data_IF_989742651204
#
_entry.id   IF_989742651204
#
_cell.length_a   1.000
_cell.length_b   1.000
_cell.length_c   1.000
_cell.angle_alpha   90.00
_cell.angle_beta   90.00
_cell.angle_gamma   90.00
#
_symmetry.space_group_name_H-M   'P 1'
#
loop_
_entity.id
_entity.type
_entity.pdbx_description
1 polymer ?
#
# COMPACT_ATOMS: atom_id res chain seq x y z
N UNK A 1 16.46 -10.16 89.00
CA UNK A 1 16.43 -9.02 88.43
C UNK A 1 17.20 -9.02 87.09
N UNK A 2 16.98 -8.88 86.14
CA UNK A 2 15.60 -9.12 85.60
C UNK A 2 15.65 -9.30 84.16
N UNK A 3 14.60 -10.40 83.48
CA UNK A 3 14.80 -10.85 82.15
C UNK A 3 14.10 -9.58 81.29
N UNK A 4 14.84 -9.62 80.26
CA UNK A 4 13.91 -8.20 79.02
C UNK A 4 14.41 -8.94 77.90
N UNK A 5 13.62 -9.98 77.43
CA UNK A 5 13.96 -10.28 75.84
C UNK A 5 12.99 -8.80 74.68
N UNK A 6 14.47 -8.61 74.05
CA UNK A 6 13.90 -7.19 73.34
C UNK A 6 13.03 -8.28 71.73
N UNK A 7 11.82 -8.20 71.64
CA UNK A 7 10.78 -9.01 70.73
C UNK A 7 10.23 -7.73 70.03
N UNK A 8 9.95 -7.84 68.83
CA UNK A 8 9.07 -7.10 67.69
C UNK A 8 9.31 -5.47 67.67
N UNK A 9 8.77 -4.92 66.75
CA UNK A 9 8.49 -5.46 65.65
C UNK A 9 8.97 -4.78 64.38
N UNK A 10 9.10 -5.59 63.07
CA UNK A 10 9.14 -5.17 61.77
C UNK A 10 7.88 -5.10 61.74
N UNK A 11 7.54 -3.50 61.25
CA UNK A 11 6.24 -3.33 60.46
C UNK A 11 6.57 -3.36 59.36
N UNK A 12 5.83 -4.92 58.97
CA UNK A 12 5.80 -5.35 57.25
C UNK A 12 4.18 -4.40 56.65
N UNK A 13 4.33 -3.13 56.27
CA UNK A 13 2.98 -2.39 56.01
C UNK A 13 2.27 -2.92 54.42
N UNK A 14 2.05 -4.33 54.88
CA UNK A 14 1.18 -5.04 53.82
C UNK A 14 0.10 -3.44 53.12
N UNK A 15 0.61 -3.19 52.22
CA UNK A 15 -0.60 -2.62 51.36
C UNK A 15 -1.34 -3.14 51.06
N UNK A 16 -2.66 -3.82 51.46
CA UNK A 16 -3.89 -4.34 51.04
C UNK A 16 -4.11 -3.59 49.38
N UNK A 17 -3.85 -4.31 48.62
CA UNK A 17 -3.92 -3.61 47.50
C UNK A 17 -5.70 -4.64 47.02
N UNK A 18 -6.41 -2.83 47.75
CA UNK A 18 -7.97 -3.49 47.35
C UNK A 18 -8.00 -3.81 45.68
N UNK A 19 -8.61 -4.98 45.08
CA UNK A 19 -8.36 -5.38 44.18
C UNK A 19 -9.91 -4.55 43.61
N UNK A 20 -9.37 -3.95 42.52
CA UNK A 20 -10.83 -3.32 41.90
C UNK A 20 -12.11 -4.04 40.94
N UNK A 21 -13.43 -3.82 41.46
CA UNK A 21 -14.08 -4.74 41.20
C UNK A 21 -14.18 -5.06 39.49
N UNK A 22 -14.39 -6.47 39.47
CA UNK A 22 -14.29 -6.73 38.11
C UNK A 22 -15.86 -6.10 37.14
N UNK A 23 -15.32 -5.28 36.66
CA UNK A 23 -17.01 -4.57 36.10
C UNK A 23 -17.21 -5.37 34.82
N UNK A 24 -17.86 -6.28 34.40
CA UNK A 24 -18.23 -6.92 33.22
C UNK A 24 -18.97 -6.27 32.95
N UNK A 25 -18.94 -6.12 31.23
CA UNK A 25 -19.79 -5.08 30.43
C UNK A 25 -20.09 -6.21 29.14
N UNK A 26 -21.70 -6.12 28.20
CA UNK A 26 -22.38 -6.58 27.35
C UNK A 26 -21.36 -6.38 26.24
N UNK A 27 -21.24 -6.74 25.27
CA UNK A 27 -20.99 -6.35 24.19
C UNK A 27 -21.96 -5.68 23.42
N UNK A 28 -22.05 -4.07 23.20
CA UNK A 28 -22.94 -4.39 22.22
C UNK A 28 -22.95 -4.31 20.87
N UNK A 29 -22.00 -4.90 19.96
CA UNK A 29 -21.71 -5.32 19.02
C UNK A 29 -21.35 -6.43 19.39
N UNK A 30 -22.01 -7.83 18.05
CA UNK A 30 -21.37 -9.50 17.85
C UNK A 30 -20.87 -8.87 16.65
N UNK A 31 -19.30 -9.20 16.22
CA UNK A 31 -18.27 -9.52 15.14
C UNK A 31 -18.63 -10.53 14.20
N UNK A 32 -19.08 -11.14 13.17
CA UNK A 32 -18.56 -12.43 12.59
C UNK A 32 -16.91 -12.68 12.04
N UNK A 33 -16.83 -13.58 12.75
CA UNK A 33 -15.05 -13.81 11.84
C UNK A 33 -14.93 -13.65 10.71
N UNK A 34 -14.02 -12.61 9.65
CA UNK A 34 -13.87 -12.83 8.73
C UNK A 34 -12.44 -13.39 8.38
N UNK A 35 -12.46 -13.94 6.90
CA UNK A 35 -11.48 -14.32 6.32
C UNK A 35 -10.23 -13.06 5.43
N UNK A 36 -9.74 -12.94 6.27
CA UNK A 36 -8.89 -11.58 6.17
C UNK A 36 -7.67 -11.80 4.79
N UNK A 37 -7.56 -11.27 3.42
CA UNK A 37 -6.68 -11.68 2.80
C UNK A 37 -5.78 -10.28 3.18
N UNK A 38 -3.64 -10.60 2.81
CA UNK A 38 -3.41 -10.03 2.84
C UNK A 38 -2.72 -9.57 1.78
N UNK A 39 -3.19 -9.66 0.30
CA UNK A 39 -3.08 -9.48 -0.92
C UNK A 39 -1.63 -9.30 -1.12
N UNK A 40 -0.74 -10.35 -0.94
CA UNK A 40 0.53 -10.53 -0.72
C UNK A 40 1.11 -12.53 -1.42
N UNK A 41 -0.25 -12.73 -1.81
CA UNK A 41 -0.47 -14.49 -1.88
C UNK A 41 0.18 -14.64 -2.97
N UNK A 42 0.18 -14.34 -4.07
CA UNK A 42 0.55 -14.08 -5.49
C UNK A 42 1.64 -13.45 -5.49
N UNK A 43 2.64 -13.54 -4.86
CA UNK A 43 4.13 -13.16 -4.54
C UNK A 43 4.84 -13.78 -3.56
N UNK A 44 6.12 -13.79 -3.99
CA UNK A 44 7.39 -14.43 -3.35
C UNK A 44 8.40 -13.25 -2.50
N UNK A 45 8.38 -13.66 -1.36
CA UNK A 45 9.42 -13.10 -0.74
C UNK A 45 10.95 -13.09 -0.71
N UNK A 46 11.31 -12.44 -1.80
CA UNK A 46 13.24 -12.57 -2.44
C UNK A 46 13.61 -11.99 -1.50
N UNK A 47 13.72 -10.83 -0.81
CA UNK A 47 14.43 -9.78 0.73
C UNK A 47 13.21 -9.76 1.54
N UNK A 48 13.66 -10.21 2.65
CA UNK A 48 13.18 -9.81 4.27
C UNK A 48 14.35 -9.44 5.52
N UNK A 49 13.87 -8.39 5.62
CA UNK A 49 15.19 -7.83 6.54
C UNK A 49 14.42 -6.31 7.68
N UNK A 50 14.38 -6.63 9.29
CA UNK A 50 14.07 -5.64 10.21
C UNK A 50 14.59 -3.74 9.95
N UNK A 51 13.89 -3.19 9.89
CA UNK A 51 14.03 -2.13 8.90
C UNK A 51 13.27 -0.69 10.04
N UNK A 52 14.01 0.30 10.21
CA UNK A 52 13.51 1.39 10.32
C UNK A 52 13.05 2.38 8.89
N UNK A 53 12.09 2.75 8.70
CA UNK A 53 11.44 4.07 7.67
C UNK A 53 11.10 5.43 8.27
N UNK A 54 11.58 6.01 7.34
CA UNK A 54 11.24 7.65 7.15
C UNK A 54 10.72 8.39 6.24
N UNK A 55 10.52 9.51 5.98
CA UNK A 55 9.40 10.11 4.79
C UNK A 55 10.40 11.80 5.60
N UNK A 56 10.88 12.04 4.61
CA UNK A 56 10.91 13.72 4.69
C UNK A 56 9.83 14.34 4.48
N UNK A 57 9.80 15.48 5.17
CA UNK A 57 8.92 16.49 5.32
C UNK A 57 9.47 17.66 4.98
N UNK A 58 8.98 18.10 2.88
CA UNK A 58 8.94 19.20 2.30
C UNK A 58 8.79 20.64 2.92
N UNK A 59 8.05 20.68 3.74
CA UNK A 59 7.34 21.67 4.43
C UNK A 59 8.39 22.29 5.73
N UNK A 60 8.38 21.51 6.96
CA UNK A 60 9.37 21.26 7.65
C UNK A 60 10.88 20.95 7.97
N UNK A 61 11.03 20.22 6.16
CA UNK A 61 12.25 20.14 5.91
C UNK A 61 13.09 18.90 6.64
N UNK A 62 12.60 18.14 7.49
CA UNK A 62 13.01 17.20 8.02
C UNK A 62 12.76 15.64 8.28
N UNK A 63 13.18 14.82 9.00
CA UNK A 63 12.95 13.12 8.83
C UNK A 63 11.98 12.82 9.75
N UNK A 64 10.96 12.81 9.27
CA UNK A 64 9.67 12.02 10.08
C UNK A 64 9.59 10.41 10.19
N UNK A 65 9.58 10.00 11.43
CA UNK A 65 9.23 8.58 11.14
C UNK A 65 8.27 8.22 10.78
N UNK A 66 8.52 7.09 9.26
CA UNK A 66 7.35 6.44 8.99
C UNK A 66 6.60 5.05 9.74
N UNK A 67 7.67 4.45 9.74
CA UNK A 67 7.57 2.97 10.82
C UNK A 67 8.22 2.69 10.65
N UNK A 68 8.34 1.46 11.68
CA UNK A 68 9.44 0.11 11.69
C UNK A 68 9.10 -1.34 11.79
N UNK A 69 9.32 -1.82 10.89
CA UNK A 69 8.74 -3.61 10.72
C UNK A 69 9.40 -4.04 9.80
N UNK A 70 9.58 -4.77 9.53
CA UNK A 70 10.06 -6.07 8.31
C UNK A 70 10.15 -5.11 6.97
N UNK A 71 10.66 -5.43 6.36
CA UNK A 71 10.57 -4.74 4.84
C UNK A 71 10.80 -5.93 3.79
N UNK A 72 10.11 -5.94 3.18
CA UNK A 72 9.96 -6.99 1.90
C UNK A 72 10.44 -6.25 0.55
N UNK A 73 10.86 -7.64 -0.40
CA UNK A 73 11.05 -7.19 -1.77
C UNK A 73 10.12 -8.37 -1.70
N UNK A 74 9.02 -7.96 -2.67
CA UNK A 74 8.13 -8.69 -2.93
C UNK A 74 7.67 -9.21 -4.74
N UNK A 75 7.83 -10.75 -5.30
CA UNK A 75 7.70 -10.27 -6.70
C UNK A 75 6.68 -11.60 -6.91
N UNK A 76 5.60 -11.03 -7.79
CA UNK A 76 4.92 -11.52 -8.69
C UNK A 76 4.95 -12.68 -9.59
N UNK A 77 4.07 -13.79 -8.87
CA UNK A 77 4.60 -14.80 -9.43
C UNK A 77 4.03 -15.09 -10.90
N UNK A 78 3.15 -14.49 -11.19
CA UNK A 78 3.18 -13.99 -12.99
C UNK A 78 3.54 -13.25 -13.42
N UNK A 79 3.64 -11.90 -13.60
CA UNK A 79 3.92 -10.28 -14.11
C UNK A 79 5.34 -10.60 -13.73
N UNK A 80 6.04 -11.12 -12.80
CA UNK A 80 7.06 -11.18 -12.44
C UNK A 80 7.62 -9.51 -11.90
N UNK A 81 6.69 -9.00 -12.28
CA UNK A 81 7.62 -7.18 -11.53
C UNK A 81 7.47 -7.71 -9.55
N UNK A 82 8.22 -6.28 -9.24
CA UNK A 82 9.03 -6.54 -7.70
C UNK A 82 8.60 -5.55 -7.16
N UNK A 83 7.91 -5.61 -6.04
CA UNK A 83 7.46 -4.21 -5.42
C UNK A 83 8.45 -4.70 -3.44
N UNK A 84 8.42 -2.82 -3.05
CA UNK A 84 8.63 -2.98 -1.75
C UNK A 84 7.70 -2.85 -0.82
N UNK A 85 7.72 -3.76 -0.21
CA UNK A 85 6.44 -3.41 1.02
C UNK A 85 6.52 -3.85 2.25
N UNK A 86 6.16 -2.67 2.76
CA UNK A 86 6.74 -2.60 4.55
C UNK A 86 5.71 -2.47 5.29
N UNK A 87 5.30 -3.02 6.73
CA UNK A 87 3.84 -3.27 7.30
C UNK A 87 4.78 -2.72 9.01
N UNK A 88 4.61 -1.91 9.78
CA UNK A 88 4.56 -1.87 10.94
C UNK A 88 4.25 -2.58 12.03
N UNK A 89 4.89 -2.91 13.03
CA UNK A 89 4.74 -3.67 14.11
C UNK A 89 3.39 -3.83 14.94
N UNK A 90 3.21 -4.54 15.51
CA UNK A 90 1.95 -4.39 16.01
C UNK A 90 0.24 -4.03 15.62
N UNK A 91 0.48 -3.14 14.63
CA UNK A 91 -0.88 -2.46 13.75
C UNK A 91 -0.82 -3.22 12.89
N UNK A 92 -0.05 -3.65 12.21
CA UNK A 92 0.34 -4.38 10.61
C UNK A 92 0.13 -3.46 9.39
N UNK A 93 0.01 -1.90 9.90
CA UNK A 93 -0.42 -1.26 9.14
C UNK A 93 0.81 -0.93 7.84
N UNK A 94 0.59 -0.94 6.64
CA UNK A 94 1.34 -0.85 5.58
C UNK A 94 1.76 0.64 5.96
N UNK A 95 3.36 1.14 5.58
CA UNK A 95 4.32 2.21 5.46
C UNK A 95 4.81 2.51 4.61
N UNK A 96 4.99 1.65 3.48
CA UNK A 96 5.51 2.03 1.94
C UNK A 96 4.82 0.50 1.16
N UNK A 97 4.57 0.70 0.05
CA UNK A 97 3.95 -0.35 -1.17
C UNK A 97 3.58 0.77 -2.55
N UNK A 98 5.56 0.04 -2.94
CA UNK A 98 5.98 1.03 -4.47
C UNK A 98 6.46 -0.16 -5.31
N UNK A 99 5.73 -0.45 -6.55
CA UNK A 99 7.27 -1.12 -7.75
C UNK A 99 8.47 -0.43 -7.32
N UNK A 100 9.42 -1.33 -7.49
CA UNK A 100 11.19 -0.90 -7.83
C UNK A 100 10.58 -0.50 -9.28
N UNK A 101 11.38 1.06 -9.67
CA UNK A 101 11.74 1.59 -11.00
C UNK A 101 12.92 1.86 -11.57
N UNK A 102 12.81 1.75 -12.71
CA UNK A 102 13.98 1.87 -13.05
C UNK A 102 15.41 3.08 -12.85
N UNK A 103 14.53 4.19 -12.36
CA UNK A 103 15.00 5.57 -12.10
C UNK A 103 15.44 5.70 -10.37
N UNK A 104 14.70 4.81 -9.77
CA UNK A 104 15.48 4.64 -8.23
C UNK A 104 16.55 4.31 -8.33
N UNK A 105 17.19 5.26 -7.08
CA UNK A 105 18.62 4.90 -6.70
C UNK A 105 18.87 5.19 -5.74
N UNK A 106 19.67 4.07 -5.18
CA UNK A 106 20.05 4.23 -3.40
C UNK A 106 21.00 5.21 -3.02
N UNK A 107 20.65 6.55 -2.46
CA UNK A 107 21.69 7.34 -2.24
C UNK A 107 22.17 7.07 -0.93
N UNK A 108 23.45 7.17 -0.70
CA UNK A 108 23.81 7.05 1.28
C UNK A 108 23.37 8.21 2.08
N UNK A 109 23.18 8.43 3.04
CA UNK A 109 22.43 9.45 4.00
C UNK A 109 23.77 9.76 4.57
N UNK A 110 23.95 11.23 4.66
CA UNK A 110 24.86 12.03 5.21
C UNK A 110 24.84 11.43 6.58
N UNK A 111 26.06 10.97 7.15
CA UNK A 111 26.23 10.86 8.54
C UNK A 111 25.62 9.31 9.46
N UNK A 112 25.20 8.31 8.30
CA UNK A 112 24.63 7.02 8.47
C UNK A 112 25.76 6.09 7.58
N UNK A 113 26.19 5.16 8.16
CA UNK A 113 26.69 3.60 7.16
C UNK A 113 26.03 2.65 7.49
N UNK A 114 24.74 2.59 7.81
CA UNK A 114 23.24 1.43 7.30
C UNK A 114 21.94 2.43 7.02
N UNK A 115 22.27 2.95 6.06
CA UNK A 115 21.17 4.07 5.55
C UNK A 115 21.05 4.21 4.60
N UNK A 116 19.99 4.20 3.36
CA UNK A 116 19.99 4.84 2.12
C UNK A 116 18.19 5.42 1.88
N UNK A 117 19.25 6.74 0.80
CA UNK A 117 17.86 7.40 0.36
C UNK A 117 17.54 7.20 -0.68
N UNK A 118 16.39 7.20 -1.09
CA UNK A 118 15.71 7.52 -2.78
C UNK A 118 14.11 7.78 -3.13
N UNK A 119 13.83 8.18 -3.78
CA UNK A 119 12.46 8.91 -4.54
C UNK A 119 11.94 8.08 -4.82
N UNK A 120 10.44 8.01 -5.02
CA UNK A 120 9.78 7.07 -4.97
C UNK A 120 8.89 8.33 -5.94
N UNK A 121 7.80 7.86 -7.06
CA UNK A 121 7.22 8.57 -7.67
C UNK A 121 5.73 8.57 -7.08
N UNK A 122 5.22 7.53 -7.00
CA UNK A 122 3.80 6.65 -6.29
C UNK A 122 4.35 5.69 -5.69
N UNK A 123 3.93 5.98 -4.45
CA UNK A 123 3.70 4.80 -2.77
C UNK A 123 1.88 5.22 -2.40
N UNK A 124 1.75 3.35 -2.39
CA UNK A 124 0.27 4.24 -2.43
C UNK A 124 0.66 3.15 -0.99
N UNK A 125 -0.13 3.93 0.44
CA UNK A 125 -0.11 2.99 1.73
C UNK A 125 -1.50 3.57 2.10
N UNK A 126 -1.81 4.56 2.09
CA UNK A 126 -3.90 4.72 2.52
C UNK A 126 -4.39 5.15 1.25
N UNK A 127 -4.62 4.44 0.01
CA UNK A 127 -5.22 4.37 -1.41
C UNK A 127 -4.93 5.18 -1.91
N UNK A 128 -4.38 6.17 -1.61
CA UNK A 128 -3.47 7.29 -2.47
C UNK A 128 -2.18 7.15 -3.42
N UNK A 129 -2.15 7.58 -3.89
CA UNK A 129 -0.78 7.58 -4.78
C UNK A 129 0.41 8.92 -4.19
N UNK A 130 1.69 8.81 -3.73
CA UNK A 130 1.73 10.07 -3.38
C UNK A 130 3.62 9.83 -3.77
N UNK A 131 3.92 10.81 -4.07
CA UNK A 131 5.35 11.24 -4.51
C UNK A 131 6.06 11.21 -2.72
N UNK A 132 7.10 10.34 -2.68
CA UNK A 132 7.52 10.24 -1.10
C UNK A 132 8.97 10.40 -1.47
N UNK A 133 10.10 11.00 -0.35
CA UNK A 133 11.42 10.71 -0.77
C UNK A 133 11.59 9.87 0.76
N UNK A 134 11.98 9.00 0.56
CA UNK A 134 12.48 8.24 1.78
C UNK A 134 13.78 8.01 1.75
N UNK A 135 14.00 7.41 3.60
CA UNK A 135 15.20 6.94 4.15
C UNK A 135 14.66 5.67 5.08
N UNK A 136 15.80 4.61 4.71
CA UNK A 136 15.58 3.12 5.39
C UNK A 136 16.93 3.48 6.34
N UNK A 137 16.47 2.52 7.68
CA UNK A 137 18.23 2.58 8.57
C UNK A 137 17.77 1.42 8.90
N UNK A 138 19.21 0.10 8.65
CA UNK A 138 19.03 -1.07 9.46
C UNK A 138 19.87 -1.10 10.39
N UNK A 139 20.03 -1.90 11.04
CA UNK A 139 20.67 -2.44 12.38
C UNK A 139 21.94 -2.24 12.39
N UNK A 140 23.24 -2.66 11.05
CA UNK A 140 24.36 -2.16 10.88
C UNK A 140 24.86 -1.89 9.64
N UNK A 141 25.55 -1.55 9.12
CA UNK A 141 26.37 -1.35 7.73
C UNK A 141 26.05 -2.77 6.87
N UNK A 142 26.36 -3.81 7.61
CA UNK A 142 26.36 -5.03 6.56
C UNK A 142 24.81 -5.19 6.18
N UNK A 143 23.80 -5.19 7.09
CA UNK A 143 22.45 -5.60 6.61
C UNK A 143 22.33 -4.49 5.81
N UNK A 144 22.44 -3.23 5.79
CA UNK A 144 22.10 -2.05 4.47
C UNK A 144 22.69 -2.39 3.45
N UNK A 145 23.70 -2.87 3.06
CA UNK A 145 24.66 -3.52 1.98
C UNK A 145 23.89 -4.81 1.74
N UNK A 146 23.69 -5.18 2.06
CA UNK A 146 22.95 -6.54 1.65
C UNK A 146 21.24 -6.13 0.85
N UNK A 147 20.26 -5.23 1.74
CA UNK A 147 19.40 -4.75 1.37
C UNK A 147 19.47 -3.95 0.07
N UNK A 148 20.82 -2.46 -0.55
CA UNK A 148 21.02 -2.63 -1.05
C UNK A 148 20.90 -2.95 -2.68
N UNK A 149 21.87 -4.70 -2.66
CA UNK A 149 22.05 -5.18 -3.53
C UNK A 149 20.93 -6.14 -3.60
N UNK A 150 20.13 -6.75 -2.90
CA UNK A 150 18.99 -7.11 -3.27
C UNK A 150 17.80 -5.81 -4.18
N UNK A 151 18.00 -4.58 -3.61
CA UNK A 151 17.35 -3.98 -4.69
C UNK A 151 17.49 -3.60 -5.39
N UNK A 152 18.81 -3.00 -5.80
CA UNK A 152 19.88 -2.68 -7.10
C UNK A 152 19.27 -4.37 -8.12
N UNK A 153 19.41 -5.22 -7.86
CA UNK A 153 19.20 -6.62 -8.56
C UNK A 153 17.46 -6.59 -9.07
N UNK A 154 16.37 -5.90 -7.85
CA UNK A 154 15.42 -6.12 -7.96
C UNK A 154 15.03 -5.39 -9.58
N UNK A 155 15.85 -4.24 -9.06
CA UNK A 155 15.53 -2.87 -10.19
C UNK A 155 15.81 -3.65 -11.49
N UNK A 156 16.96 -4.17 -11.81
CA UNK A 156 17.59 -4.66 -13.15
C UNK A 156 16.61 -5.61 -13.41
N UNK A 157 15.63 -6.46 -12.78
CA UNK A 157 15.05 -7.22 -13.00
C UNK A 157 13.72 -6.97 -13.60
N UNK A 158 12.63 -5.80 -12.87
CA UNK A 158 12.16 -5.45 -13.16
C UNK A 158 12.19 -4.29 -14.64
N UNK A 159 13.14 -3.99 -14.64
CA UNK A 159 13.67 -3.19 -16.26
C UNK A 159 13.82 -4.28 -16.91
N UNK A 160 14.11 -5.56 -17.32
CA UNK A 160 14.04 -6.34 -17.99
C UNK A 160 12.65 -6.73 -18.31
N UNK A 161 11.36 -6.89 -17.23
CA UNK A 161 10.26 -7.06 -17.43
C UNK A 161 9.69 -6.12 -18.24
N UNK A 162 10.14 -4.72 -17.74
CA UNK A 162 9.42 -3.56 -18.35
C UNK A 162 9.72 -3.96 -20.15
N UNK A 163 10.91 -3.92 -20.57
CA UNK A 163 11.14 -4.41 -21.88
C UNK A 163 10.42 -5.55 -22.53
N UNK A 164 10.81 -6.31 -21.71
CA UNK A 164 9.55 -7.64 -22.65
C UNK A 164 8.22 -7.24 -22.77
N UNK A 165 7.27 -6.73 -21.51
CA UNK A 165 6.09 -5.72 -21.45
C UNK A 165 6.05 -5.35 -22.64
N UNK A 166 6.99 -4.62 -23.07
CA UNK A 166 7.03 -2.91 -24.25
C UNK A 166 7.17 -3.84 -25.99
N UNK A 167 7.99 -5.68 -25.63
CA UNK A 167 8.05 -5.94 -27.31
C UNK A 167 7.01 -7.05 -28.02
N UNK A 168 6.09 -7.52 -27.29
CA UNK A 168 5.06 -8.01 -27.35
C UNK A 168 3.75 -7.65 -27.93
N UNK A 169 3.70 -6.25 -27.99
CA UNK A 169 2.91 -5.73 -28.07
C UNK A 169 2.45 -5.25 -29.14
N UNK A 170 2.53 -5.79 -30.74
CA UNK A 170 2.80 -5.46 -32.05
C UNK A 170 1.95 -6.29 -32.56
N UNK A 171 1.27 -7.57 -32.26
CA UNK A 171 0.71 -8.22 -32.86
C UNK A 171 -1.02 -9.14 -33.07
N UNK A 172 -1.04 -8.15 -31.51
CA UNK A 172 -2.91 -8.32 -31.20
C UNK A 172 -3.68 -7.21 -31.48
N UNK A 173 -3.13 -6.17 -31.14
CA UNK A 173 -4.14 -4.56 -31.49
C UNK A 173 -4.54 -4.53 -33.06
N UNK A 174 -5.49 -5.79 -33.42
CA UNK A 174 -5.26 -5.79 -35.10
C UNK A 174 -6.70 -6.66 -35.11
N UNK A 175 -7.26 -7.08 -34.86
CA UNK A 175 -8.55 -7.89 -34.36
C UNK A 175 -10.10 -7.52 -33.13
N UNK A 176 -9.49 -6.52 -32.69
CA UNK A 176 -10.53 -6.04 -31.81
C UNK A 176 -10.99 -4.22 -32.00
N UNK A 177 -11.32 -3.95 -32.89
CA UNK A 177 -11.50 -2.67 -33.69
C UNK A 177 -12.61 -3.21 -34.71
N UNK A 178 -12.86 -4.24 -35.01
CA UNK A 178 -14.28 -4.09 -36.47
C UNK A 178 -15.15 -4.73 -35.70
N UNK A 179 -15.86 -4.74 -34.74
CA UNK A 179 -17.03 -4.83 -34.03
C UNK A 179 -17.88 -3.87 -33.27
N UNK A 180 -17.53 -2.93 -32.75
CA UNK A 180 -18.50 -2.15 -32.37
C UNK A 180 -18.92 -1.15 -33.39
N UNK A 181 -17.92 -0.43 -34.42
CA UNK A 181 -18.84 0.56 -35.46
C UNK A 181 -19.69 0.09 -36.37
N UNK A 182 -20.76 -1.02 -35.59
CA UNK A 182 -22.22 -1.45 -36.61
C UNK A 182 -23.40 -1.50 -35.58
N UNK A 183 -23.65 -0.94 -34.58
CA UNK A 183 -24.62 -1.36 -34.46
C UNK A 183 -25.23 0.25 -34.17
N UNK A 184 -24.34 1.37 -34.21
CA UNK A 184 -25.26 2.81 -33.93
C UNK A 184 -25.18 3.27 -35.43
N UNK A 185 -25.47 2.55 -36.61
CA UNK A 185 -25.85 3.39 -37.87
C UNK A 185 -26.97 2.40 -38.25
N UNK A 186 -27.86 1.66 -37.50
CA UNK A 186 -29.12 0.72 -37.88
C UNK A 186 -30.43 1.90 -37.39
N UNK A 187 -30.11 2.60 -36.33
CA UNK A 187 -30.79 3.37 -35.82
C UNK A 187 -31.94 4.51 -36.09
N UNK A 188 -30.90 5.20 -37.26
CA UNK A 188 -31.33 6.38 -37.92
C UNK A 188 -32.01 6.81 -38.95
N UNK A 189 -32.10 5.64 -39.68
CA UNK A 189 -32.99 4.84 -40.94
C UNK A 189 -34.62 5.19 -41.32
N UNK A 190 -35.26 4.40 -40.11
CA UNK A 190 -36.42 4.34 -39.65
C UNK A 190 -37.17 5.67 -39.50
N UNK A 191 -36.72 6.63 -39.39
CA UNK A 191 -37.44 8.20 -39.11
C UNK A 191 -37.54 9.23 -40.47
N UNK A 192 -37.50 8.70 -41.47
CA UNK A 192 -37.93 9.24 -42.86
C UNK A 192 -38.39 8.75 -43.34
N UNK A 193 -39.79 7.94 -43.27
CA UNK A 193 -40.53 7.21 -44.29
C UNK A 193 -41.85 6.94 -43.52
N UNK A 194 -42.96 8.24 -43.01
CA UNK A 194 -43.78 8.55 -43.57
C UNK A 194 -44.36 9.99 -43.58
N UNK A 195 -44.47 10.50 -44.96
CA UNK A 195 -45.43 11.73 -45.03
C UNK A 195 -46.12 11.34 -46.12
N UNK A 196 -47.34 11.42 -46.35
CA UNK A 196 -47.77 11.64 -47.88
C UNK A 196 -48.83 11.26 -48.50
N UNK A 197 -50.27 11.61 -47.19
CA UNK A 197 -51.89 11.57 -47.93
C UNK A 197 -52.57 11.37 -47.00
N UNK A 198 -53.77 12.35 -46.95
CA UNK A 198 -54.45 13.18 -47.53
C UNK A 198 -55.64 14.05 -46.40
N UNK A 199 -56.48 15.14 -46.28
CA UNK A 199 -56.16 16.15 -47.40
C UNK A 199 -57.22 17.31 -46.90
N UNK A 200 -57.36 18.59 -47.39
CA UNK A 200 -57.99 19.99 -47.79
C UNK A 200 -59.39 19.48 -47.37
N UNK A 201 -60.12 20.00 -47.47
CA UNK A 201 -60.36 21.74 -46.77
C UNK A 201 -61.17 22.24 -45.91
N UNK A 202 -61.35 23.62 -45.91
CA UNK A 202 -61.58 25.04 -45.37
C UNK A 202 -62.80 25.11 -44.02
N UNK A 203 -62.54 25.54 -43.04
CA UNK A 203 -63.39 26.95 -43.52
C UNK A 203 -63.33 28.01 -42.07
N UNK A 204 -63.10 28.84 -41.39
CA UNK A 204 -63.46 29.69 -40.77
C UNK A 204 -63.45 30.16 -39.18
N UNK A 205 -63.55 30.71 -38.11
CA UNK A 205 -63.33 32.01 -37.84
C UNK A 205 -62.66 32.53 -36.83
N UNK A 206 -62.41 33.38 -36.29
CA UNK A 206 -62.64 34.44 -35.16
C UNK A 206 -62.76 33.96 -34.21
N UNK A 207 -62.07 34.18 -32.52
CA UNK A 207 -61.95 35.30 -32.48
C UNK A 207 -60.66 35.87 -31.25
#
# INVERSE_FOLDING_TARGET
MSDTENKNAAADTQEDVVESPDVHFEPLVKLEDVVVKTHEEDEEPIFKMRAKLFRFDTEAKEWKERGTGDVKLLKHNETKKIRLLMRRDKTLKVCANHYITEDMVLSPNVGSDRSWVWNVAADLVDDEAERQLLAIRFGNSENANKFKEAFEDARESNKEVAAADSGDNKESDAKQADKEDKEEKDNKEEKMADEGSKSKPEDKSKE
#
